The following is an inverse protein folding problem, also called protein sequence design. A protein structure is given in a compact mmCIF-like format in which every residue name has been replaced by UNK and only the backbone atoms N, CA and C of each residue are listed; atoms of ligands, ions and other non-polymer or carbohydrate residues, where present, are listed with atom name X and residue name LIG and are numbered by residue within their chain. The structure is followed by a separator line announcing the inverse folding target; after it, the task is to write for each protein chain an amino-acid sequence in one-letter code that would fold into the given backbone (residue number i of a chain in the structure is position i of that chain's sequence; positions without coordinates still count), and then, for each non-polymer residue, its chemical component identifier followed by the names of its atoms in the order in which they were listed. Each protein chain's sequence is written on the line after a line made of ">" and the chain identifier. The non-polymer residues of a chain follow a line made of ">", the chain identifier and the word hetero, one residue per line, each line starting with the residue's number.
data_IF_933759243083
#
_entry.id   IF_933759243083
#
_cell.length_a   1.000
_cell.length_b   1.000
_cell.length_c   1.000
_cell.angle_alpha   90.00
_cell.angle_beta   90.00
_cell.angle_gamma   90.00
#
_symmetry.space_group_name_H-M   'P 1'
#
loop_
_entity.id
_entity.type
_entity.pdbx_description
1 polymer ?
#
# COMPACT_ATOMS: atom_id res chain seq x y z
N UNK A 1 8.95 20.03 3.18
CA UNK A 1 8.25 18.76 2.88
C UNK A 1 6.83 18.75 2.68
N UNK A 2 6.03 18.49 2.83
CA UNK A 2 4.62 18.70 3.27
C UNK A 2 3.92 16.64 3.53
N UNK A 3 3.95 16.49 4.30
CA UNK A 3 3.68 14.60 4.39
C UNK A 3 2.32 14.00 3.03
N UNK A 4 1.69 15.04 2.64
CA UNK A 4 1.32 14.54 1.35
C UNK A 4 2.04 14.31 0.12
N UNK A 5 3.22 15.31 -0.26
CA UNK A 5 4.29 15.53 -1.14
C UNK A 5 5.49 13.93 -0.65
N UNK A 6 5.35 13.58 0.50
CA UNK A 6 5.94 12.89 0.91
C UNK A 6 5.24 11.21 0.19
N UNK A 7 4.10 11.22 0.90
CA UNK A 7 3.24 10.05 0.53
C UNK A 7 2.87 10.13 -1.29
N UNK A 8 2.64 10.91 -1.69
CA UNK A 8 2.35 11.57 -3.53
C UNK A 8 3.71 10.23 -3.97
N UNK A 9 4.62 10.49 -3.42
CA UNK A 9 6.45 10.14 -3.88
C UNK A 9 6.51 8.95 -3.71
N UNK A 10 6.58 8.24 -2.50
CA UNK A 10 6.31 6.97 -1.83
C UNK A 10 4.97 6.14 -2.84
N UNK A 11 3.80 6.63 -2.83
CA UNK A 11 2.92 5.59 -3.68
C UNK A 11 2.96 6.26 -5.05
N UNK A 12 3.81 6.82 -5.75
CA UNK A 12 4.00 6.81 -6.97
C UNK A 12 2.62 7.66 -7.72
N UNK A 13 1.34 8.38 -6.56
CA UNK A 13 0.57 9.35 -7.58
C UNK A 13 1.32 10.66 -8.31
N UNK A 14 0.54 10.70 -9.16
CA UNK A 14 0.55 11.35 -10.47
C UNK A 14 -0.32 11.92 -11.07
N UNK A 15 -0.88 13.17 -11.79
CA UNK A 15 -1.79 13.68 -12.12
C UNK A 15 -2.40 12.79 -12.75
N UNK A 16 -3.72 12.83 -13.24
CA UNK A 16 -4.62 13.70 -12.74
C UNK A 16 -4.88 13.47 -11.19
N UNK A 17 -4.32 12.12 -9.95
CA UNK A 17 -4.34 11.73 -8.85
C UNK A 17 -3.87 12.88 -8.43
N UNK A 18 -4.08 12.74 -6.73
CA UNK A 18 -3.55 14.09 -5.75
C UNK A 18 -3.84 13.46 -4.02
N UNK A 19 -2.66 13.84 -3.50
CA UNK A 19 -2.73 13.70 -2.22
C UNK A 19 -3.65 13.94 -1.47
N UNK A 20 -4.72 14.11 -1.01
CA UNK A 20 -5.67 14.92 -0.44
C UNK A 20 -5.17 15.63 1.28
N UNK A 21 -5.12 14.38 1.89
CA UNK A 21 -4.60 14.30 3.15
C UNK A 21 -3.69 13.17 4.07
N UNK A 22 -3.74 12.91 4.84
CA UNK A 22 -2.77 11.90 5.58
C UNK A 22 -3.48 11.67 6.70
N UNK A 23 -3.59 10.92 7.60
CA UNK A 23 -4.27 10.60 8.49
C UNK A 23 -3.64 9.69 9.55
N UNK A 24 -3.02 10.04 10.83
CA UNK A 24 -2.22 8.84 11.43
C UNK A 24 -2.88 8.41 12.71
N UNK A 25 -3.46 7.04 12.82
CA UNK A 25 -3.88 6.30 13.83
C UNK A 25 -3.26 5.74 14.72
N UNK A 26 -2.33 6.74 15.97
CA UNK A 26 -1.42 6.19 16.69
C UNK A 26 -2.00 4.48 17.29
N UNK A 27 -3.64 4.87 17.89
CA UNK A 27 -3.88 3.54 18.34
C UNK A 27 -4.06 1.97 17.51
N UNK A 28 -4.35 1.74 16.71
CA UNK A 28 -4.83 1.25 15.59
C UNK A 28 -3.59 0.64 14.96
N UNK A 29 -2.14 1.53 15.30
CA UNK A 29 -1.02 1.48 14.12
C UNK A 29 -1.08 1.56 12.15
N UNK A 30 -1.76 2.82 11.90
CA UNK A 30 -2.26 2.22 10.54
C UNK A 30 -2.31 3.82 10.17
N UNK A 31 -1.70 4.17 9.12
CA UNK A 31 -1.68 5.76 8.37
C UNK A 31 -2.51 5.19 7.18
N UNK A 32 -3.48 6.29 7.25
CA UNK A 32 -4.86 6.26 6.16
C UNK A 32 -3.95 7.04 5.33
N UNK A 33 -3.81 7.21 3.95
CA UNK A 33 -3.87 8.04 2.93
C UNK A 33 -4.78 8.64 1.99
N UNK A 34 -5.36 9.80 2.09
CA UNK A 34 -6.67 10.16 1.58
C UNK A 34 -6.03 10.87 -0.56
N UNK A 35 -6.40 9.85 -1.35
CA UNK A 35 -6.36 10.24 -2.67
C UNK A 35 -7.53 10.82 -3.44
N UNK A 36 -7.64 11.86 -3.92
CA UNK A 36 -8.63 12.50 -4.66
C UNK A 36 -7.90 12.83 -6.15
N UNK A 37 -9.01 12.96 -7.27
CA UNK A 37 -8.35 13.41 -8.92
C UNK A 37 -8.91 14.96 -8.89
N UNK A 38 -8.16 15.47 -9.80
CA UNK A 38 -8.36 16.69 -10.00
C UNK A 38 -9.67 16.78 -10.37
N UNK A 39 -10.42 18.29 -10.01
CA UNK A 39 -11.66 18.54 -11.13
C UNK A 39 -11.44 18.50 -12.93
N UNK A 40 -12.22 18.61 -13.08
CA UNK A 40 -12.89 18.43 -14.31
C UNK A 40 -11.78 17.01 -15.96
N UNK A 41 -11.55 16.44 -14.71
CA UNK A 41 -11.26 14.74 -15.79
C UNK A 41 -11.89 14.43 -16.41
N UNK A 42 -11.73 14.27 -17.91
CA UNK A 42 -12.41 13.45 -18.87
C UNK A 42 -12.28 12.03 -18.62
N UNK A 43 -12.98 11.43 -18.04
CA UNK A 43 -12.87 9.27 -17.69
C UNK A 43 -13.12 8.95 -19.09
N UNK A 44 -12.32 7.84 -19.37
CA UNK A 44 -12.60 7.15 -20.44
C UNK A 44 -12.80 5.67 -20.11
N UNK A 45 -14.12 4.81 -20.80
CA UNK A 45 -13.91 3.51 -20.78
C UNK A 45 -12.66 2.46 -20.32
N UNK A 46 -12.49 1.89 -19.47
CA UNK A 46 -11.03 0.81 -19.46
C UNK A 46 -10.70 0.00 -20.68
N UNK A 47 -12.05 -0.64 -21.08
CA UNK A 47 -12.31 -1.58 -21.70
C UNK A 47 -12.23 -1.02 -23.19
N UNK A 48 -12.52 -0.07 -23.81
CA UNK A 48 -12.74 0.24 -25.41
C UNK A 48 -12.00 1.97 -25.48
N UNK A 49 -11.76 2.72 -23.94
CA UNK A 49 -10.78 3.71 -24.59
C UNK A 49 -11.71 4.53 -24.35
N UNK A 50 -12.72 5.02 -24.90
CA UNK A 50 -13.53 5.72 -25.13
C UNK A 50 -13.89 6.62 -23.99
N UNK A 51 -13.93 7.94 -24.29
CA UNK A 51 -14.34 9.11 -23.47
C UNK A 51 -16.10 8.60 -22.93
N UNK A 52 -16.13 8.52 -22.07
CA UNK A 52 -17.42 8.19 -21.65
C UNK A 52 -17.74 8.92 -20.06
N UNK A 53 -19.24 9.88 -19.91
CA UNK A 53 -20.12 10.47 -19.16
C UNK A 53 -19.45 9.81 -18.13
N UNK A 54 -19.25 10.72 -17.06
CA UNK A 54 -19.10 9.98 -15.52
C UNK A 54 -20.95 9.77 -14.55
N UNK A 55 -20.89 8.97 -14.14
CA UNK A 55 -21.99 8.18 -13.70
C UNK A 55 -22.16 8.28 -12.30
N UNK A 56 -20.87 7.75 -11.38
CA UNK A 56 -20.68 8.05 -10.05
C UNK A 56 -19.62 7.92 -9.50
N UNK A 57 -19.22 7.67 -7.81
CA UNK A 57 -18.22 7.65 -7.41
C UNK A 57 -18.15 6.74 -6.18
N UNK A 58 -17.32 5.35 -6.16
CA UNK A 58 -17.52 4.61 -4.81
C UNK A 58 -16.34 4.44 -4.84
N UNK A 59 -16.01 5.00 -2.85
CA UNK A 59 -15.01 5.13 -1.80
C UNK A 59 -14.19 3.69 -2.28
N UNK A 60 -13.00 3.15 -2.31
CA UNK A 60 -12.56 2.27 -1.97
C UNK A 60 -11.53 2.43 -1.32
N UNK A 61 -10.41 1.21 -0.95
CA UNK A 61 -9.61 0.99 0.27
C UNK A 61 -8.99 0.04 -0.61
N UNK A 62 -7.08 0.25 -0.08
CA UNK A 62 -6.01 -0.64 -0.42
C UNK A 62 -5.25 -0.72 0.18
N UNK A 63 -4.53 -1.69 0.11
CA UNK A 63 -3.58 -2.20 1.47
C UNK A 63 -2.22 -1.96 0.18
N UNK A 64 -1.42 -0.80 1.06
CA UNK A 64 -0.22 -0.42 0.92
C UNK A 64 0.90 -1.43 1.58
N UNK A 65 2.28 -1.45 1.28
CA UNK A 65 3.49 -1.64 2.06
C UNK A 65 3.13 -0.75 3.24
N UNK A 66 4.19 -1.28 4.23
CA UNK A 66 3.66 -0.67 5.45
C UNK A 66 4.63 0.60 5.76
N UNK A 67 4.36 1.88 6.35
CA UNK A 67 5.33 2.64 6.60
C UNK A 67 6.03 2.12 8.33
N UNK A 68 7.04 1.94 7.93
CA UNK A 68 7.65 1.77 9.06
C UNK A 68 6.63 0.67 10.17
N UNK A 69 6.53 0.52 11.03
CA UNK A 69 5.36 -0.34 11.71
C UNK A 69 4.15 -0.16 11.60
N UNK A 70 3.58 0.90 10.42
CA UNK A 70 2.31 1.33 10.45
C UNK A 70 1.97 0.68 9.31
N UNK A 71 0.74 0.03 9.33
CA UNK A 71 -0.33 -0.40 8.35
C UNK A 71 -0.63 0.89 7.61
N UNK A 72 0.23 1.09 6.20
CA UNK A 72 -0.58 1.99 5.07
C UNK A 72 -1.55 1.77 4.17
N UNK A 73 -2.81 2.26 4.42
CA UNK A 73 -3.94 2.34 4.17
C UNK A 73 -4.42 3.50 2.81
N UNK A 74 -4.24 3.29 1.73
CA UNK A 74 -4.57 3.85 0.75
C UNK A 74 -6.31 3.99 0.12
N UNK A 75 -7.02 5.27 0.70
CA UNK A 75 -8.18 5.71 0.11
C UNK A 75 -8.62 7.09 -0.63
N UNK A 76 -9.42 6.22 -1.73
CA UNK A 76 -9.55 7.10 -3.03
C UNK A 76 -11.25 6.81 -3.11
N UNK A 77 -12.17 7.89 -3.82
CA UNK A 77 -13.16 7.73 -4.50
C UNK A 77 -13.11 7.26 -6.16
N UNK A 78 -13.31 6.19 -6.46
CA UNK A 78 -13.16 6.07 -7.94
C UNK A 78 -13.75 6.19 -8.73
N UNK A 79 -14.11 6.79 -9.43
CA UNK A 79 -15.33 7.28 -10.18
C UNK A 79 -15.95 5.89 -11.16
N UNK A 80 -16.91 6.30 -11.44
CA UNK A 80 -17.34 5.22 -12.76
C UNK A 80 -18.25 5.94 -13.61
N UNK A 81 -17.87 5.33 -14.84
CA UNK A 81 -18.64 5.69 -16.29
C UNK A 81 -19.70 5.04 -16.64
N UNK A 82 -20.07 5.69 -17.55
CA UNK A 82 -21.41 4.82 -18.38
C UNK A 82 -21.06 4.73 -19.99
N UNK A 83 -20.39 3.78 -20.00
CA UNK A 83 -19.64 3.16 -21.54
C UNK A 83 -21.62 2.50 -22.14
N UNK A 84 -21.24 3.01 -23.70
CA UNK A 84 -22.21 2.69 -24.22
C UNK A 84 -22.70 1.28 -24.90
N UNK A 85 -21.07 0.81 -24.92
CA UNK A 85 -21.12 -0.67 -25.06
C UNK A 85 -20.91 -1.27 -23.91
N UNK A 86 -20.06 -0.95 -22.77
CA UNK A 86 -19.82 -1.78 -21.29
C UNK A 86 -20.57 -1.21 -20.46
N UNK A 87 -21.61 -0.50 -21.04
CA UNK A 87 -22.32 0.05 -19.45
C UNK A 87 -21.78 0.53 -18.52
N UNK A 88 -21.86 0.28 -17.13
CA UNK A 88 -21.10 1.09 -16.14
C UNK A 88 -20.21 0.38 -15.67
N UNK A 89 -19.25 0.77 -15.60
CA UNK A 89 -17.62 0.40 -15.63
C UNK A 89 -16.81 1.40 -14.52
N UNK A 90 -15.88 0.84 -13.48
CA UNK A 90 -15.10 1.31 -12.82
C UNK A 90 -13.76 1.69 -13.69
N UNK A 91 -13.48 3.27 -13.29
CA UNK A 91 -12.56 3.94 -14.03
C UNK A 91 -11.17 2.56 -13.51
N UNK A 92 -10.28 2.79 -14.13
CA UNK A 92 -8.59 1.44 -13.74
C UNK A 92 -7.30 2.91 -12.77
N UNK A 93 -7.55 2.62 -11.95
CA UNK A 93 -6.54 3.45 -11.33
C UNK A 93 -4.95 2.91 -11.39
N UNK A 94 -4.08 3.70 -10.93
CA UNK A 94 -2.88 3.65 -11.93
C UNK A 94 -1.80 2.76 -10.66
N UNK A 95 -2.53 2.60 -9.46
CA UNK A 95 -1.72 2.20 -8.17
C UNK A 95 -1.96 0.64 -7.84
N UNK A 96 -3.04 0.15 -8.55
CA UNK A 96 -3.51 -1.01 -8.32
C UNK A 96 -4.28 -1.76 -9.27
N UNK A 97 -4.68 -3.06 -9.61
CA UNK A 97 -5.19 -3.97 -10.88
C UNK A 97 -6.66 -3.87 -10.43
N UNK A 98 -7.47 -3.62 -11.52
CA UNK A 98 -9.06 -4.09 -11.43
C UNK A 98 -9.40 -5.19 -10.63
N UNK A 99 -10.31 -4.77 -9.20
CA UNK A 99 -10.56 -6.14 -8.01
C UNK A 99 -9.63 -6.16 -7.55
N UNK A 100 -8.23 -5.47 -7.47
CA UNK A 100 -7.16 -5.82 -6.44
C UNK A 100 -7.75 -4.85 -5.00
N UNK A 101 -7.50 -5.64 -3.62
CA UNK A 101 -7.49 -4.96 -2.37
C UNK A 101 -6.41 -4.61 -2.22
N UNK A 102 -5.43 -4.69 -2.94
CA UNK A 102 -3.51 -4.68 -2.56
C UNK A 102 -3.14 -3.38 -3.99
N UNK A 103 -2.06 -2.39 -3.38
CA UNK A 103 -1.44 -1.73 -4.39
C UNK A 103 -0.50 -2.95 -5.26
N UNK A 104 -0.44 -2.27 -6.40
CA UNK A 104 0.56 -2.71 -7.30
C UNK A 104 1.74 -3.14 -6.85
N UNK A 105 2.45 -2.44 -6.04
CA UNK A 105 3.70 -2.50 -5.08
C UNK A 105 3.92 -3.94 -4.05
N UNK A 106 2.71 -4.01 -3.46
CA UNK A 106 2.32 -4.80 -2.76
C UNK A 106 2.28 -6.66 -3.37
N UNK A 107 1.79 -6.13 -4.47
CA UNK A 107 1.76 -7.81 -5.31
C UNK A 107 3.07 -7.90 -6.12
N UNK A 108 4.04 -7.00 -6.14
CA UNK A 108 5.47 -7.23 -6.88
C UNK A 108 6.58 -7.15 -6.08
N UNK A 109 6.01 -7.26 -4.58
CA UNK A 109 7.01 -7.36 -3.67
C UNK A 109 7.28 -8.61 -3.07
N UNK A 110 8.20 -9.63 -3.36
CA UNK A 110 8.14 -10.79 -2.98
C UNK A 110 8.68 -11.25 -1.48
N UNK A 111 8.52 -10.09 -0.75
CA UNK A 111 8.96 -10.04 0.97
C UNK A 111 7.36 -10.33 1.80
N UNK A 112 6.22 -9.44 1.44
CA UNK A 112 5.71 -10.10 1.98
C UNK A 112 4.08 -10.66 1.79
N UNK A 113 4.07 -11.30 0.86
CA UNK A 113 3.58 -12.93 0.20
C UNK A 113 4.15 -13.81 1.04
N UNK A 114 5.52 -14.27 1.87
CA UNK A 114 5.55 -14.66 2.71
C UNK A 114 4.57 -14.59 3.99
N UNK A 115 3.76 -15.23 4.24
CA UNK A 115 2.70 -15.89 5.45
C UNK A 115 4.16 -15.68 6.36
N UNK A 116 3.99 -15.19 6.89
CA UNK A 116 5.25 -15.25 8.18
C UNK A 116 4.58 -16.61 8.97
N UNK A 117 5.21 -17.45 9.29
CA UNK A 117 4.79 -18.66 10.57
C UNK A 117 4.69 -17.93 11.03
N UNK A 118 3.43 -18.51 11.54
CA UNK A 118 2.83 -18.16 13.36
C UNK A 118 3.56 -18.89 13.80
N UNK A 119 5.05 -18.71 14.18
CA UNK A 119 5.38 -19.72 15.25
C UNK A 119 5.84 -18.30 15.85
N UNK A 120 5.72 -18.13 17.26
CA UNK A 120 6.10 -17.23 18.41
C UNK A 120 7.51 -17.48 18.01
N UNK A 121 8.36 -16.37 18.00
CA UNK A 121 9.43 -16.42 18.16
C UNK A 121 10.14 -16.60 19.67
N UNK A 122 9.91 -18.01 19.75
CA UNK A 122 10.77 -18.28 21.06
C UNK A 122 12.07 -18.18 21.13
N UNK A 123 12.39 -16.89 21.41
CA UNK A 123 13.96 -17.03 21.88
C UNK A 123 14.30 -17.90 23.04
N UNK A 124 14.94 -19.10 22.44
CA UNK A 124 15.11 -19.94 23.49
C UNK A 124 16.82 -19.16 23.99
N UNK A 125 16.35 -19.03 25.50
CA UNK A 125 17.86 -18.18 25.86
C UNK A 125 18.43 -19.53 25.88
N UNK A 126 18.57 -20.57 25.76
CA UNK A 126 19.62 -21.71 25.62
C UNK A 126 20.49 -22.01 24.51
N UNK A 127 20.02 -21.23 23.16
CA UNK A 127 21.00 -21.29 22.63
C UNK A 127 22.47 -20.19 23.09
N UNK A 128 22.58 -19.30 23.73
CA UNK A 128 23.40 -18.26 23.89
C UNK A 128 24.27 -19.23 25.19
N UNK A 129 25.22 -19.97 24.85
CA UNK A 129 26.06 -20.17 25.55
C UNK A 129 27.37 -19.36 25.70
N UNK A 130 27.12 -18.84 27.34
CA UNK A 130 28.18 -17.57 27.30
C UNK A 130 29.58 -18.13 28.10
N UNK A 131 30.54 -18.97 26.82
CA UNK A 131 31.29 -19.23 27.47
C UNK A 131 32.32 -18.33 26.88
N UNK A 132 32.79 -17.20 27.49
CA UNK A 132 33.57 -16.41 27.48
C UNK A 132 33.39 -15.09 28.51
N UNK A 133 35.03 -15.35 29.15
CA UNK A 133 35.44 -13.99 30.13
C UNK A 133 34.66 -12.30 29.60
N UNK A 134 34.20 -12.34 29.90
CA UNK A 134 33.93 -10.45 29.71
C UNK A 134 34.53 -9.27 29.34
N UNK A 135 36.02 -9.55 28.59
CA UNK A 135 36.98 -8.98 28.39
C UNK A 135 37.16 -8.69 27.05
N UNK A 136 36.39 -9.25 25.99
CA UNK A 136 36.80 -8.87 24.57
C UNK A 136 34.93 -9.05 23.65
N UNK A 137 34.79 -7.44 23.60
CA UNK A 137 33.13 -7.79 22.61
C UNK A 137 33.12 -8.41 21.35
N UNK A 138 33.03 -9.98 21.81
CA UNK A 138 32.97 -10.12 20.07
C UNK A 138 32.04 -11.39 20.15
N UNK A 139 30.76 -11.21 19.87
CA UNK A 139 29.14 -11.70 19.51
C UNK A 139 29.81 -12.80 18.41
N UNK A 140 30.04 -14.02 18.50
CA UNK A 140 29.77 -15.17 17.80
C UNK A 140 28.83 -15.67 17.62
N UNK A 141 27.65 -15.63 16.36
CA UNK A 141 26.91 -16.81 16.54
C UNK A 141 27.12 -17.69 15.51
N UNK A 142 27.08 -18.91 15.96
CA UNK A 142 27.44 -19.97 15.72
C UNK A 142 26.42 -20.16 14.50
N UNK A 143 26.93 -20.23 13.00
CA UNK A 143 26.50 -20.72 12.14
C UNK A 143 26.74 -22.84 12.48
N UNK A 144 25.81 -23.40 12.42
CA UNK A 144 25.89 -24.75 11.84
C UNK A 144 25.21 -24.40 10.60
N UNK A 145 25.99 -26.11 9.84
CA UNK A 145 25.70 -26.02 8.85
C UNK A 145 24.00 -27.15 8.64
#
# INVERSE_FOLDING_TARGET
>A
MRDKDLYAQILGIKSPWQVSGVELALSEGEVTVHVEQEEGVQHCCPTCGEVSPGYDSRKRKWRHLDTCQYKTILVADVPRVKCKEHGVVTVSVPWAEPGSGFTAMVTTHPYQHRAVPKRPFEWRLADCIPDLPWSAGNWRCGNRP
#
